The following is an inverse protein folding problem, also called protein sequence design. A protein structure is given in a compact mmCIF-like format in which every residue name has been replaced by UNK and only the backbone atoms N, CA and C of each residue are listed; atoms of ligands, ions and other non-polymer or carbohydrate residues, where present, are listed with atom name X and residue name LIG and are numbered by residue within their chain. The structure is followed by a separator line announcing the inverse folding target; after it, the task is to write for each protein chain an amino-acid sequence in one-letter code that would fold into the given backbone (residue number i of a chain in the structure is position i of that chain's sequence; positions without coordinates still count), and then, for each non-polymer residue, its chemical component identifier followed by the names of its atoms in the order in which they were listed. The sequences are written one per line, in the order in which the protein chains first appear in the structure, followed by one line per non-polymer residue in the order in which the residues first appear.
data_IF_308441346850
#
_entry.id   IF_308441346850
#
_cell.length_a   1.000
_cell.length_b   1.000
_cell.length_c   1.000
_cell.angle_alpha   90.00
_cell.angle_beta   90.00
_cell.angle_gamma   90.00
#
_symmetry.space_group_name_H-M   'P 1'
#
loop_
_entity.id
_entity.type
_entity.pdbx_description
1 polymer ?
#
# COMPACT_ATOMS: atom_id res chain seq x y z
N UNK A 1 -49.91 -32.17 -5.67
CA UNK A 1 -48.45 -32.33 -5.52
C UNK A 1 -47.54 -32.17 -6.16
N UNK A 2 -47.21 -31.49 -7.12
CA UNK A 2 -46.19 -31.64 -8.11
C UNK A 2 -45.25 -29.98 -7.64
N UNK A 3 -45.61 -29.11 -6.80
CA UNK A 3 -44.92 -27.97 -7.03
C UNK A 3 -44.05 -28.08 -5.46
N UNK A 4 -44.45 -28.98 -4.24
CA UNK A 4 -43.57 -29.39 -3.46
C UNK A 4 -42.04 -29.61 -3.98
N UNK A 5 -41.94 -30.76 -4.84
CA UNK A 5 -41.00 -31.63 -5.47
C UNK A 5 -39.95 -30.74 -5.91
N UNK A 6 -40.21 -29.97 -6.85
CA UNK A 6 -39.40 -28.34 -7.49
C UNK A 6 -38.72 -27.81 -6.55
N UNK A 7 -39.31 -27.39 -5.20
CA UNK A 7 -38.45 -26.51 -4.12
C UNK A 7 -37.28 -27.12 -3.78
N UNK A 8 -37.73 -28.62 -3.57
CA UNK A 8 -36.10 -29.08 -2.93
C UNK A 8 -35.25 -29.02 -3.89
N UNK A 9 -35.04 -29.53 -5.09
CA UNK A 9 -34.25 -29.37 -6.11
C UNK A 9 -33.24 -27.98 -6.41
N UNK A 10 -34.44 -27.10 -6.22
CA UNK A 10 -33.78 -25.45 -6.18
C UNK A 10 -32.92 -25.06 -4.90
N UNK A 11 -33.41 -25.80 -3.67
CA UNK A 11 -32.65 -25.40 -2.83
C UNK A 11 -31.65 -25.74 -2.28
N UNK A 12 -31.60 -27.40 -2.91
CA UNK A 12 -30.24 -28.18 -3.06
C UNK A 12 -29.05 -27.58 -4.49
N UNK A 13 -29.22 -27.33 -5.47
CA UNK A 13 -28.87 -26.29 -6.39
C UNK A 13 -28.06 -25.16 -6.04
N UNK A 14 -28.89 -23.89 -5.02
CA UNK A 14 -28.71 -22.90 -4.55
C UNK A 14 -27.10 -23.55 -2.98
N UNK A 15 -27.62 -24.14 -2.30
CA UNK A 15 -27.05 -24.83 -1.38
C UNK A 15 -25.40 -25.09 -2.15
N UNK A 16 -25.74 -25.80 -3.22
CA UNK A 16 -23.80 -26.35 -3.82
C UNK A 16 -23.25 -25.02 -4.24
N UNK A 17 -23.98 -23.97 -5.12
CA UNK A 17 -23.79 -22.87 -5.39
C UNK A 17 -22.92 -22.38 -4.15
N UNK A 18 -23.87 -22.03 -3.16
CA UNK A 18 -22.91 -21.67 -2.25
C UNK A 18 -21.91 -22.04 -1.46
N UNK A 19 -21.65 -23.52 -1.45
CA UNK A 19 -20.28 -24.38 -0.96
C UNK A 19 -19.44 -24.26 -2.30
N UNK A 20 -19.58 -23.73 -3.11
CA UNK A 20 -18.72 -24.16 -4.51
C UNK A 20 -18.35 -22.61 -3.98
N UNK A 21 -18.82 -21.87 -3.76
CA UNK A 21 -18.63 -20.21 -4.04
C UNK A 21 -17.70 -20.23 -2.53
N UNK A 22 -17.92 -20.59 -1.20
CA UNK A 22 -17.06 -20.63 0.34
C UNK A 22 -15.97 -21.48 -0.54
N UNK A 23 -15.62 -22.23 -0.55
CA UNK A 23 -14.57 -23.07 -1.26
C UNK A 23 -13.57 -22.49 -1.92
N UNK A 24 -14.13 -21.75 -3.47
CA UNK A 24 -13.12 -20.83 -3.86
C UNK A 24 -12.79 -19.75 -2.72
N UNK A 25 -13.89 -18.65 -2.35
CA UNK A 25 -13.65 -17.88 -1.15
C UNK A 25 -11.92 -18.56 -0.58
N UNK A 26 -12.05 -19.97 0.02
CA UNK A 26 -11.68 -20.57 1.04
C UNK A 26 -9.90 -20.72 0.73
N UNK A 27 -9.85 -21.33 -1.15
CA UNK A 27 -9.22 -21.19 -1.49
C UNK A 27 -8.21 -20.58 -2.21
N UNK A 28 -8.77 -19.09 -3.01
CA UNK A 28 -8.24 -18.13 -3.62
C UNK A 28 -8.40 -16.98 -2.86
N UNK A 29 -9.06 -16.97 -1.65
CA UNK A 29 -8.83 -15.77 -0.73
C UNK A 29 -7.63 -15.19 -0.26
N UNK A 30 -7.22 -13.77 -0.23
CA UNK A 30 -6.76 -13.30 0.48
C UNK A 30 -5.83 -13.97 1.12
N UNK A 31 -4.55 -14.46 0.68
CA UNK A 31 -3.48 -15.15 1.54
C UNK A 31 -3.11 -14.10 2.57
N UNK A 32 -3.64 -14.15 4.00
CA UNK A 32 -3.02 -13.65 4.87
C UNK A 32 -1.95 -14.11 5.56
N UNK A 33 -1.13 -13.89 5.15
CA UNK A 33 0.46 -15.01 5.91
C UNK A 33 1.02 -13.03 6.21
N UNK A 34 1.62 -14.06 7.04
CA UNK A 34 2.50 -12.31 7.95
C UNK A 34 3.95 -13.06 7.29
N UNK A 35 4.70 -12.09 7.20
CA UNK A 35 5.98 -12.13 6.28
C UNK A 35 7.01 -13.00 7.94
N UNK A 36 8.06 -13.48 7.55
CA UNK A 36 9.17 -14.18 8.37
C UNK A 36 10.10 -12.59 8.60
N UNK A 37 10.66 -12.63 9.46
CA UNK A 37 11.77 -11.37 9.77
C UNK A 37 12.51 -11.33 8.98
N UNK A 38 12.84 -12.34 8.22
CA UNK A 38 13.70 -12.11 7.35
C UNK A 38 13.38 -11.70 5.65
N UNK A 39 12.09 -11.99 5.93
CA UNK A 39 10.90 -11.62 4.52
C UNK A 39 11.12 -9.84 5.50
N UNK A 40 10.45 -9.56 5.85
CA UNK A 40 10.38 -8.28 6.15
C UNK A 40 11.58 -7.21 6.53
N UNK A 41 13.04 -8.14 6.46
CA UNK A 41 13.99 -7.63 6.23
C UNK A 41 14.47 -6.56 4.67
N UNK A 42 14.12 -8.27 4.12
CA UNK A 42 14.57 -7.80 3.26
C UNK A 42 13.27 -6.91 2.16
N UNK A 43 12.47 -6.24 2.85
CA UNK A 43 11.94 -4.83 2.14
C UNK A 43 12.29 -3.95 2.96
N UNK A 44 13.64 -4.02 3.64
CA UNK A 44 14.01 -2.65 3.91
C UNK A 44 14.59 -1.88 2.61
N UNK A 45 15.03 -2.38 1.59
CA UNK A 45 15.47 -2.50 0.43
C UNK A 45 14.49 -1.16 -0.24
N UNK A 46 13.53 -0.79 0.26
CA UNK A 46 12.51 0.31 -0.05
C UNK A 46 12.63 1.70 0.94
N UNK A 47 13.11 1.51 1.42
CA UNK A 47 13.56 2.53 2.27
C UNK A 47 14.26 3.67 1.71
N UNK A 48 14.54 4.58 2.46
CA UNK A 48 15.25 5.45 1.78
C UNK A 48 16.57 5.38 2.90
N UNK A 49 17.69 6.15 2.09
CA UNK A 49 19.10 5.84 2.59
C UNK A 49 19.75 6.79 2.80
N UNK A 50 19.84 7.57 3.68
CA UNK A 50 19.77 9.34 4.00
C UNK A 50 21.39 9.22 4.78
N UNK A 51 22.28 10.02 4.93
CA UNK A 51 23.51 9.88 5.26
C UNK A 51 23.40 10.22 6.70
N UNK A 52 22.64 10.98 6.71
CA UNK A 52 22.31 11.62 8.47
C UNK A 52 20.49 10.65 9.18
N UNK A 53 20.42 9.77 8.70
CA UNK A 53 19.60 8.55 9.03
C UNK A 53 18.39 8.70 8.91
N UNK A 54 17.26 8.37 9.12
CA UNK A 54 15.77 8.03 8.64
C UNK A 54 15.29 8.99 9.26
N UNK A 55 15.17 9.04 10.59
CA UNK A 55 14.70 10.27 11.37
C UNK A 55 14.40 11.72 10.58
N UNK A 56 15.25 11.66 9.63
CA UNK A 56 15.34 13.27 8.89
C UNK A 56 14.45 13.40 7.04
N UNK A 57 14.10 11.99 7.04
CA UNK A 57 13.39 11.81 5.41
C UNK A 57 12.77 12.98 5.56
N UNK A 58 11.38 12.93 6.79
CA UNK A 58 10.69 14.24 5.89
C UNK A 58 10.91 15.33 6.01
N UNK A 59 11.98 16.14 6.39
CA UNK A 59 12.36 17.24 5.81
C UNK A 59 13.23 16.94 4.68
N UNK A 60 13.89 15.87 5.04
CA UNK A 60 14.86 15.80 3.25
C UNK A 60 13.97 15.80 2.30
N UNK A 61 12.94 15.01 2.14
CA UNK A 61 11.84 14.58 1.41
C UNK A 61 11.39 16.05 0.66
N UNK A 62 10.75 17.02 2.06
CA UNK A 62 10.41 18.33 1.15
C UNK A 62 11.36 19.29 0.71
N UNK A 63 12.48 19.10 1.20
CA UNK A 63 13.52 19.90 0.77
C UNK A 63 13.88 19.57 -0.94
N UNK A 64 13.77 18.72 -0.98
CA UNK A 64 13.99 18.13 -2.66
C UNK A 64 13.06 18.29 -3.11
N UNK A 65 11.51 18.86 -2.96
CA UNK A 65 10.39 19.65 -3.35
C UNK A 65 10.08 20.41 -3.84
N UNK A 66 9.20 21.12 -4.57
CA UNK A 66 8.51 21.94 -5.10
C UNK A 66 7.26 22.10 -4.67
N UNK A 67 6.88 23.06 -4.14
CA UNK A 67 5.28 23.19 -2.98
C UNK A 67 4.53 23.53 -5.24
N UNK A 68 3.62 22.79 -5.36
CA UNK A 68 2.62 22.78 -6.68
C UNK A 68 1.41 23.09 -5.85
N UNK A 69 1.11 24.39 -6.05
CA UNK A 69 -0.27 25.61 -5.39
C UNK A 69 -0.86 24.45 -5.53
N UNK A 70 -1.27 23.37 -5.79
CA UNK A 70 -2.55 22.23 -5.56
C UNK A 70 -2.68 21.71 -4.05
N UNK A 71 -3.73 22.42 -3.64
CA UNK A 71 -4.06 22.33 -2.26
C UNK A 71 -5.50 21.59 -2.48
N UNK A 72 -5.88 20.68 -1.64
CA UNK A 72 -7.19 20.21 -1.78
C UNK A 72 -7.49 20.10 -0.32
N UNK A 73 -8.51 19.79 0.25
CA UNK A 73 -9.04 19.57 1.45
C UNK A 73 -10.59 18.35 1.57
N UNK A 74 -10.52 17.71 2.62
CA UNK A 74 -11.02 16.21 2.46
C UNK A 74 -11.61 16.77 4.43
N UNK A 75 -13.05 16.68 4.37
CA UNK A 75 -13.29 17.04 5.77
C UNK A 75 -12.06 17.91 6.39
N UNK A 76 -11.39 17.54 7.90
CA UNK A 76 -10.50 17.76 8.55
C UNK A 76 -8.82 17.69 8.18
N UNK A 77 -9.02 16.78 6.97
CA UNK A 77 -7.90 16.33 6.39
C UNK A 77 -7.41 17.85 5.28
N UNK A 78 -6.26 17.86 5.31
CA UNK A 78 -5.68 19.06 3.98
C UNK A 78 -4.46 18.02 3.52
N UNK A 79 -4.16 17.88 2.08
CA UNK A 79 -3.36 17.32 1.35
C UNK A 79 -2.72 18.59 0.52
N UNK A 80 -1.70 18.29 0.71
CA UNK A 80 -0.49 19.38 -0.60
C UNK A 80 -0.10 18.73 -1.03
N UNK A 81 0.05 18.83 -2.87
CA UNK A 81 1.00 18.25 -3.62
C UNK A 81 2.51 19.25 -3.88
N UNK A 82 3.40 17.96 -3.90
CA UNK A 82 4.71 18.57 -4.38
C UNK A 82 4.90 17.85 -5.39
N UNK A 83 5.80 18.41 -5.97
CA UNK A 83 7.23 18.53 -7.04
C UNK A 83 8.08 17.93 -6.76
N UNK A 84 8.62 16.93 -6.98
CA UNK A 84 9.96 15.98 -6.63
C UNK A 84 11.06 16.89 -7.54
N UNK A 85 11.89 17.16 -6.90
CA UNK A 85 13.38 16.94 -7.88
C UNK A 85 14.12 15.50 -8.33
N UNK A 86 14.27 15.86 -9.55
CA UNK A 86 15.01 14.63 -9.79
C UNK A 86 16.15 14.15 -8.94
N UNK A 87 17.05 14.92 -8.20
CA UNK A 87 18.07 14.45 -6.93
C UNK A 87 17.00 13.60 -6.02
N UNK A 88 16.16 13.61 -5.93
CA UNK A 88 15.26 12.73 -4.81
C UNK A 88 15.28 11.15 -5.23
N UNK A 89 14.92 10.79 -6.64
CA UNK A 89 15.20 9.07 -6.85
C UNK A 89 16.53 9.09 -6.80
N UNK A 90 17.38 9.59 -6.09
CA UNK A 90 19.07 8.95 -5.70
C UNK A 90 19.15 7.95 -4.43
N UNK A 91 17.83 8.91 -3.50
CA UNK A 91 18.21 8.32 -1.56
C UNK A 91 17.42 7.38 -1.82
N UNK A 92 16.57 6.83 -2.87
CA UNK A 92 16.07 5.48 -2.82
C UNK A 92 16.16 4.53 -3.84
N UNK A 93 17.22 3.43 -3.05
CA UNK A 93 17.83 2.50 -3.50
C UNK A 93 17.07 1.92 -4.85
N UNK A 94 15.58 1.46 -4.81
CA UNK A 94 15.49 0.78 -5.90
C UNK A 94 14.45 1.80 -6.39
N UNK A 95 14.25 2.89 -6.24
CA UNK A 95 13.46 3.86 -7.57
C UNK A 95 14.10 3.55 -8.68
N UNK A 96 12.89 3.81 -9.59
CA UNK A 96 12.96 4.47 -10.69
C UNK A 96 12.53 5.72 -10.90
N UNK A 97 11.58 5.92 -10.78
CA UNK A 97 10.81 7.55 -10.78
C UNK A 97 9.79 7.64 -9.72
N UNK A 98 10.24 8.69 -9.07
CA UNK A 98 8.35 8.91 -8.29
C UNK A 98 7.50 9.72 -8.45
N UNK A 99 6.50 9.08 -8.42
CA UNK A 99 5.13 9.09 -9.42
C UNK A 99 4.61 10.27 -8.09
N UNK A 100 4.82 10.53 -7.47
CA UNK A 100 4.06 11.49 -6.14
C UNK A 100 4.59 11.77 -5.10
N UNK A 101 4.49 13.25 -4.38
CA UNK A 101 4.54 13.19 -3.47
C UNK A 101 3.73 14.30 -2.57
N UNK A 102 3.30 13.69 -1.60
CA UNK A 102 1.53 14.46 -0.84
C UNK A 102 1.93 14.89 0.52
N UNK A 103 2.09 15.86 1.71
CA UNK A 103 1.52 15.96 2.50
C UNK A 103 0.49 16.16 3.13
N UNK A 104 0.31 15.04 4.12
CA UNK A 104 -0.95 15.20 4.85
C UNK A 104 -1.38 15.85 5.90
N UNK A 105 -1.72 16.27 6.31
CA UNK A 105 -1.96 17.34 7.86
C UNK A 105 -3.66 17.12 8.29
N UNK A 106 -3.68 16.22 9.46
CA UNK A 106 -4.75 16.27 10.20
C UNK A 106 -4.45 16.25 11.82
N UNK A 107 -5.57 16.91 12.50
CA UNK A 107 -5.46 17.34 13.60
C UNK A 107 -4.56 17.87 14.19
N UNK A 108 -3.61 18.58 13.27
CA UNK A 108 -2.33 18.69 13.81
C UNK A 108 -1.12 17.91 13.75
N UNK A 109 -1.32 16.68 13.13
CA UNK A 109 -0.72 15.72 12.52
C UNK A 109 0.16 15.75 11.73
N UNK A 110 0.85 15.87 10.77
CA UNK A 110 1.71 16.17 9.34
C UNK A 110 2.45 14.57 9.51
N UNK A 111 2.14 14.16 8.17
CA UNK A 111 2.61 12.97 7.34
C UNK A 111 2.86 13.19 6.40
N UNK A 112 4.10 12.52 5.36
CA UNK A 112 4.35 12.75 4.08
C UNK A 112 4.03 11.28 3.36
N UNK A 113 3.42 11.06 2.32
CA UNK A 113 3.05 9.97 1.52
C UNK A 113 3.82 10.32 0.64
N UNK A 114 4.97 9.18 -0.05
CA UNK A 114 5.64 9.43 -1.17
C UNK A 114 5.30 8.21 -1.97
N UNK A 115 4.93 8.22 -3.25
CA UNK A 115 5.21 6.75 -3.93
C UNK A 115 6.05 6.86 -5.17
N UNK A 116 6.68 5.68 -5.41
CA UNK A 116 7.72 5.86 -6.33
C UNK A 116 7.59 4.58 -7.20
N UNK A 117 7.75 4.34 -8.14
CA UNK A 117 7.80 3.27 -9.65
C UNK A 117 9.62 2.27 -8.65
N UNK A 118 9.33 1.26 -8.74
CA UNK A 118 10.67 0.83 -8.40
C UNK A 118 10.98 -0.18 -9.96
N UNK A 119 12.72 -0.47 -9.61
CA UNK A 119 13.38 -1.11 -10.92
C UNK A 119 12.73 -2.56 -11.32
N UNK A 120 11.94 -2.76 -10.14
CA UNK A 120 11.26 -3.96 -11.15
C UNK A 120 10.08 -4.02 -11.48
N UNK A 121 9.76 -2.93 -11.42
CA UNK A 121 8.06 -2.87 -12.05
C UNK A 121 7.16 -2.34 -10.46
N UNK A 122 7.60 -2.56 -9.57
CA UNK A 122 6.82 -2.61 -8.31
C UNK A 122 6.28 -1.38 -7.91
N UNK A 123 5.07 -0.87 -7.02
CA UNK A 123 4.66 0.18 -6.98
C UNK A 123 5.04 0.57 -5.59
N UNK A 124 5.68 1.68 -4.83
CA UNK A 124 6.07 1.49 -3.69
C UNK A 124 5.25 2.82 -2.59
N UNK A 125 4.39 2.89 -2.04
CA UNK A 125 4.36 3.68 -1.71
C UNK A 125 5.11 3.52 0.22
N UNK A 126 5.46 5.10 0.75
CA UNK A 126 5.67 5.00 1.64
C UNK A 126 5.26 6.29 2.73
N UNK A 127 4.77 6.29 4.02
CA UNK A 127 4.17 6.91 4.61
C UNK A 127 5.17 7.36 6.08
N UNK A 128 5.63 8.56 6.17
CA UNK A 128 6.03 9.06 6.81
C UNK A 128 5.67 9.95 7.75
N UNK A 129 6.06 9.71 8.93
CA UNK A 129 5.74 10.95 10.29
C UNK A 129 6.41 12.21 9.89
N UNK A 130 6.27 13.37 11.09
CA UNK A 130 7.23 14.50 10.82
C UNK A 130 8.03 14.42 11.81
N UNK A 131 8.31 13.78 12.57
CA UNK A 131 9.27 13.09 13.13
C UNK A 131 10.35 12.55 12.53
N UNK A 132 10.30 12.19 10.52
CA UNK A 132 11.13 11.10 10.26
C UNK A 132 10.49 9.96 10.61
N UNK A 133 10.27 8.92 11.60
CA UNK A 133 9.97 7.87 11.37
C UNK A 133 8.93 7.48 10.55
N UNK A 134 9.37 6.20 9.68
CA UNK A 134 8.71 5.22 8.84
C UNK A 134 7.27 4.70 9.40
N UNK A 135 6.12 5.24 9.04
CA UNK A 135 4.72 4.78 9.84
C UNK A 135 5.04 3.33 9.38
N UNK A 136 4.49 3.46 7.59
CA UNK A 136 3.90 2.70 6.99
C UNK A 136 4.58 2.85 5.27
N UNK A 137 4.87 1.25 5.02
CA UNK A 137 5.26 0.69 3.55
C UNK A 137 4.18 -0.09 3.11
N UNK A 138 4.64 0.29 1.83
CA UNK A 138 3.21 -1.00 0.74
C UNK A 138 3.86 -1.03 0.11
N UNK A 139 4.22 -2.07 -0.61
CA UNK A 139 4.58 -2.37 -2.36
C UNK A 139 4.05 -3.45 -2.66
N UNK A 140 3.34 -2.99 -4.09
CA UNK A 140 2.70 -3.54 -5.01
C UNK A 140 3.34 -3.99 -6.10
N UNK A 141 3.43 -5.63 -6.43
CA UNK A 141 3.79 -6.23 -7.81
C UNK A 141 2.77 -6.65 -8.49
N UNK A 142 2.46 -5.35 -9.57
CA UNK A 142 1.10 -5.80 -10.54
C UNK A 142 1.84 -7.30 -11.60
N UNK A 143 2.52 -7.37 -12.15
CA UNK A 143 3.20 -8.54 -12.74
C UNK A 143 2.59 -9.87 -11.77
N UNK A 144 2.70 -9.71 -10.74
CA UNK A 144 2.68 -11.09 -9.63
C UNK A 144 1.11 -10.66 -8.70
N UNK A 145 0.29 -9.62 -8.94
CA UNK A 145 -0.62 -9.25 -8.06
C UNK A 145 -0.76 -9.45 -6.89
N UNK A 146 0.62 -9.16 -6.49
CA UNK A 146 0.96 -8.92 -5.02
C UNK A 146 0.98 -7.56 -3.68
N UNK A 147 0.50 -7.53 -3.12
CA UNK A 147 0.43 -6.39 -2.55
C UNK A 147 0.62 -6.87 -0.58
N UNK A 148 2.21 -6.02 -0.46
CA UNK A 148 2.62 -6.22 1.15
C UNK A 148 2.40 -4.81 1.55
N UNK A 149 2.08 -4.89 2.63
CA UNK A 149 1.88 -3.83 3.96
C UNK A 149 2.59 -4.00 5.27
N UNK A 150 3.32 -3.30 4.98
CA UNK A 150 4.37 -3.08 6.38
C UNK A 150 4.20 -1.95 7.06
N UNK A 151 4.12 -2.29 8.54
CA UNK A 151 3.79 -0.94 9.52
C UNK A 151 4.89 -0.73 10.39
N UNK A 152 5.61 0.36 10.39
CA UNK A 152 6.95 0.12 11.24
C UNK A 152 6.63 0.13 12.84
N UNK A 153 6.27 0.68 13.10
CA UNK A 153 5.96 0.65 14.68
C UNK A 153 5.14 -0.15 15.43
N UNK A 154 4.51 -0.81 14.62
CA UNK A 154 4.16 -2.45 15.19
C UNK A 154 4.48 -3.23 14.61
N UNK A 155 6.06 -3.29 13.53
CA UNK A 155 6.81 -4.65 13.38
C UNK A 155 5.56 -5.45 12.37
N UNK A 156 4.24 -5.29 12.35
CA UNK A 156 3.13 -6.40 11.63
C UNK A 156 3.56 -5.69 10.20
N UNK A 157 3.62 -7.13 9.68
CA UNK A 157 2.96 -7.23 8.22
C UNK A 157 2.19 -7.70 7.78
N UNK A 158 1.23 -7.01 6.89
CA UNK A 158 -0.09 -7.91 6.26
C UNK A 158 0.21 -8.16 4.68
N UNK A 159 -0.08 -9.10 3.92
CA UNK A 159 -0.53 -9.31 2.91
C UNK A 159 -1.36 -9.60 2.02
N UNK A 160 -2.12 -8.80 1.38
CA UNK A 160 -3.53 -8.70 0.74
C UNK A 160 -3.64 -9.50 -0.66
N UNK A 161 -4.46 -10.30 -1.51
CA UNK A 161 -4.41 -10.74 -2.81
C UNK A 161 -5.72 -11.04 -2.55
N UNK A 162 -6.90 -10.59 -3.98
CA UNK A 162 -6.05 -9.47 -4.86
C UNK A 162 -6.90 -8.95 -5.51
N UNK A 163 -6.70 -7.74 -5.84
CA UNK A 163 -7.68 -6.73 -6.52
C UNK A 163 -8.65 -7.02 -7.89
N UNK A 164 -9.18 -7.95 -7.79
CA UNK A 164 -9.70 -8.25 -9.12
C UNK A 164 -10.55 -7.23 -9.59
N UNK A 165 -10.19 -6.10 -10.21
CA UNK A 165 -10.96 -5.52 -11.01
C UNK A 165 -11.02 -6.05 -12.27
N UNK A 166 -12.10 -7.46 -12.34
CA UNK A 166 -12.35 -7.95 -14.10
C UNK A 166 -13.13 -6.70 -14.44
N UNK A 167 -12.87 -6.18 -15.81
CA UNK A 167 -13.14 -4.94 -16.73
C UNK A 167 -14.88 -6.01 -16.94
#
# INVERSE_FOLDING_TARGET
MKHQKNWWIFTGVVALLLIGVAWACLTFGPVNRVLSSKEAKAYQVYDITLPQGESSAFAYILSQCTETNEQSQIEEMVFRTYTPKDTLNAAFPRCREILKVELLETEGIRSLNLRYEGTEGEEVDLTYGEDGSLALRVVYFPQRDTLVEYLAESGQTRIQRPFRNRS
#
